data_IF_537415316071
#
_entry.id   IF_537415316071
#
_cell.length_a   1.000
_cell.length_b   1.000
_cell.length_c   1.000
_cell.angle_alpha   90.00
_cell.angle_beta   90.00
_cell.angle_gamma   90.00
#
_symmetry.space_group_name_H-M   'P 1'
#
loop_
_entity.id
_entity.type
_entity.pdbx_description
1 polymer ?
#
# COMPACT_ATOMS: atom_id res chain seq x y z
N UNK A 1 -1.38 -12.68 27.90
CA UNK A 1 -2.55 -12.15 27.98
C UNK A 1 -2.26 -10.94 26.95
N UNK A 2 -2.59 -11.22 25.14
CA UNK A 2 -2.35 -10.44 24.46
C UNK A 2 -2.98 -9.07 25.12
N UNK A 3 -2.76 -7.89 25.14
CA UNK A 3 -3.40 -6.62 26.20
C UNK A 3 -3.91 -5.90 24.61
N UNK A 4 -5.19 -5.49 24.84
CA UNK A 4 -5.84 -4.90 23.52
C UNK A 4 -5.21 -3.97 23.40
N UNK A 5 -4.72 -3.67 21.76
CA UNK A 5 -4.11 -2.15 21.44
C UNK A 5 -4.84 -0.52 22.49
N UNK A 6 -3.59 -0.38 22.68
CA UNK A 6 -3.39 0.91 23.38
C UNK A 6 -4.25 1.77 22.65
N UNK A 7 -4.41 1.63 21.06
CA UNK A 7 -5.22 2.80 20.46
C UNK A 7 -6.50 2.47 20.97
N UNK A 8 -6.82 1.49 21.60
CA UNK A 8 -8.18 1.42 21.97
C UNK A 8 -8.59 0.17 20.83
N UNK A 9 -7.82 -0.15 19.85
CA UNK A 9 -8.57 -1.01 18.78
C UNK A 9 -9.02 -2.21 19.07
N UNK A 10 -9.82 -3.08 18.31
CA UNK A 10 -10.52 -4.18 18.47
C UNK A 10 -9.68 -5.14 18.02
N UNK A 11 -8.23 -5.06 18.79
CA UNK A 11 -7.62 -6.58 18.01
C UNK A 11 -6.41 -5.96 19.25
N UNK A 12 -5.57 -7.38 19.31
CA UNK A 12 -4.62 -7.62 20.05
C UNK A 12 -3.54 -6.70 19.64
N UNK A 13 -2.55 -6.00 20.87
CA UNK A 13 -1.37 -5.33 20.46
C UNK A 13 -0.11 -5.87 20.22
N UNK A 14 -0.20 -6.42 18.97
CA UNK A 14 1.30 -7.27 18.04
C UNK A 14 1.96 -6.45 17.25
N UNK A 15 3.01 -6.13 17.02
CA UNK A 15 3.69 -5.69 16.28
C UNK A 15 3.68 -5.74 14.94
N UNK A 16 2.95 -6.88 14.18
CA UNK A 16 2.10 -6.94 12.85
C UNK A 16 0.43 -6.07 12.92
N UNK A 17 -0.13 -5.78 13.99
CA UNK A 17 -1.19 -5.10 13.95
C UNK A 17 -0.68 -4.06 14.48
N UNK A 18 0.20 -3.39 15.32
CA UNK A 18 0.37 -1.93 15.06
C UNK A 18 0.77 -1.21 14.07
N UNK A 19 1.93 -2.20 13.35
CA UNK A 19 2.62 -1.79 11.75
C UNK A 19 1.43 -1.83 10.80
N UNK A 20 0.54 -3.02 10.84
CA UNK A 20 -0.50 -2.81 9.38
C UNK A 20 -1.74 -2.06 9.65
N UNK A 21 -2.35 -2.18 10.39
CA UNK A 21 -3.63 -1.78 10.83
C UNK A 21 -4.07 -0.62 11.80
N UNK A 22 -2.98 -0.40 13.22
CA UNK A 22 -3.63 0.58 13.84
C UNK A 22 -3.33 1.85 13.58
N UNK A 23 -4.33 2.20 14.00
CA UNK A 23 -4.29 3.69 13.48
C UNK A 23 -3.72 4.95 13.87
N UNK A 24 -2.80 4.27 15.14
CA UNK A 24 -1.70 5.21 15.66
C UNK A 24 -0.15 5.28 14.57
N UNK A 25 -0.48 4.16 13.76
CA UNK A 25 0.68 3.99 13.27
C UNK A 25 0.26 4.29 11.61
N UNK A 26 -0.67 5.00 11.14
CA UNK A 26 -1.27 4.80 9.68
C UNK A 26 -0.34 5.86 8.99
N UNK A 27 0.09 6.85 9.49
CA UNK A 27 1.41 7.70 8.78
C UNK A 27 2.24 7.30 8.37
N UNK A 28 3.23 6.13 9.31
CA UNK A 28 3.72 5.19 8.92
C UNK A 28 3.53 4.11 7.75
N UNK A 29 2.33 3.61 7.95
CA UNK A 29 2.13 2.42 6.82
C UNK A 29 1.76 3.49 5.47
N UNK A 30 0.94 4.44 5.38
CA UNK A 30 1.01 5.67 4.11
C UNK A 30 2.30 5.60 3.70
N UNK A 31 3.47 6.26 4.46
CA UNK A 31 4.68 6.28 4.16
C UNK A 31 5.92 5.06 3.82
N UNK A 32 5.56 3.77 3.92
CA UNK A 32 6.06 2.90 3.78
C UNK A 32 5.57 2.54 1.96
N UNK A 33 3.90 2.55 2.08
CA UNK A 33 3.48 2.34 0.78
C UNK A 33 4.12 3.62 -0.74
N UNK A 34 4.62 4.51 -0.04
CA UNK A 34 4.81 5.66 -1.04
C UNK A 34 6.28 5.30 -1.09
N UNK A 35 6.83 4.90 -0.01
CA UNK A 35 8.38 4.66 -0.19
C UNK A 35 8.32 3.24 -1.40
N UNK A 36 7.88 2.66 -1.25
CA UNK A 36 7.65 1.61 -2.34
C UNK A 36 6.90 1.83 -3.59
N UNK A 37 6.19 2.81 -3.83
CA UNK A 37 5.81 3.33 -5.12
C UNK A 37 6.92 3.97 -5.05
N UNK A 38 7.46 4.89 -4.69
CA UNK A 38 9.00 6.00 -5.09
C UNK A 38 9.64 4.61 -5.65
N UNK A 39 10.15 3.29 -5.57
CA UNK A 39 11.09 3.02 -5.47
C UNK A 39 10.80 2.29 -7.11
N UNK A 40 9.28 1.54 -6.86
CA UNK A 40 8.91 1.19 -8.32
C UNK A 40 8.59 2.08 -9.53
N UNK A 41 8.52 3.16 -9.02
CA UNK A 41 8.36 3.82 -10.39
C UNK A 41 9.95 3.99 -10.92
N UNK A 42 11.00 4.56 -10.16
CA UNK A 42 12.44 4.41 -10.41
C UNK A 42 12.24 3.27 -11.23
N UNK A 43 12.38 2.17 -11.14
CA UNK A 43 12.86 0.91 -11.92
C UNK A 43 11.71 0.20 -12.89
N UNK A 44 10.97 1.51 -13.19
CA UNK A 44 10.00 1.32 -14.39
C UNK A 44 10.25 2.18 -15.32
N UNK A 45 10.55 3.44 -14.88
CA UNK A 45 11.55 3.94 -15.53
C UNK A 45 12.48 4.04 -16.11
N UNK A 46 13.82 3.34 -15.19
CA UNK A 46 14.70 2.79 -15.98
C UNK A 46 14.09 2.03 -17.01
N UNK A 47 13.34 1.22 -16.87
CA UNK A 47 12.98 0.11 -18.13
C UNK A 47 11.87 1.14 -19.39
N UNK A 48 11.88 1.93 -18.90
CA UNK A 48 11.51 2.71 -20.35
C UNK A 48 10.20 3.03 -20.57
N UNK A 49 9.28 2.95 -18.90
CA UNK A 49 8.17 3.02 -19.35
C UNK A 49 7.64 4.97 -18.65
N UNK A 50 6.29 5.29 -19.19
CA UNK A 50 6.25 6.91 -18.89
C UNK A 50 5.27 5.86 -17.66
N UNK A 51 5.41 6.48 -15.91
CA UNK A 51 4.84 5.98 -15.03
C UNK A 51 4.24 7.24 -14.54
N UNK A 52 2.95 7.33 -14.32
CA UNK A 52 2.24 8.08 -13.89
C UNK A 52 1.50 7.78 -11.91
N UNK A 53 1.78 8.69 -11.17
CA UNK A 53 1.58 8.13 -9.88
C UNK A 53 0.23 8.83 -9.06
N UNK A 54 -0.13 8.10 -8.72
CA UNK A 54 -1.44 8.86 -7.70
C UNK A 54 -2.32 9.85 -8.38
N UNK A 55 -2.49 9.43 -9.89
CA UNK A 55 -3.15 10.14 -10.87
C UNK A 55 -5.22 10.11 -10.87
N UNK A 56 -5.81 11.20 -10.41
CA UNK A 56 -6.94 10.57 -10.34
C UNK A 56 -7.55 10.74 -11.51
N UNK A 57 -8.17 9.72 -12.32
CA UNK A 57 -8.74 9.11 -13.32
C UNK A 57 -10.01 9.54 -13.19
N UNK A 58 -10.72 10.57 -13.60
CA UNK A 58 -12.33 10.93 -13.75
C UNK A 58 -12.86 10.53 -15.09
N UNK A 59 -13.97 9.33 -14.99
CA UNK A 59 -14.51 8.83 -15.88
C UNK A 59 -16.17 9.60 -16.10
N UNK A 60 -16.88 8.73 -17.10
CA UNK A 60 -18.15 9.32 -17.10
C UNK A 60 -19.16 9.00 -15.70
N UNK A 61 -18.73 8.28 -15.03
CA UNK A 61 -19.55 7.80 -13.84
C UNK A 61 -18.61 7.58 -12.78
N UNK A 62 -17.60 7.43 -12.49
CA UNK A 62 -16.87 6.94 -11.19
C UNK A 62 -15.48 7.10 -11.23
N UNK A 63 -14.67 8.11 -10.43
CA UNK A 63 -13.62 8.53 -10.15
C UNK A 63 -12.81 7.33 -9.85
N UNK A 64 -11.36 6.95 -10.34
CA UNK A 64 -10.49 6.00 -9.66
C UNK A 64 -9.06 6.72 -9.85
N UNK A 65 -8.05 6.28 -8.15
CA UNK A 65 -7.29 6.44 -8.14
C UNK A 65 -6.35 5.67 -7.84
N UNK A 66 -5.60 4.89 -9.02
CA UNK A 66 -4.47 3.89 -8.87
C UNK A 66 -3.48 4.37 -8.56
N UNK A 67 -2.53 3.40 -7.71
CA UNK A 67 -1.49 3.52 -7.31
C UNK A 67 -0.14 4.26 -8.19
N UNK A 68 -0.11 3.55 -9.09
CA UNK A 68 0.77 3.95 -10.62
C UNK A 68 -0.07 3.22 -11.77
N UNK A 69 0.07 3.94 -12.71
CA UNK A 69 -0.15 3.68 -13.90
C UNK A 69 0.96 3.82 -15.15
N UNK A 70 1.44 2.53 -15.59
CA UNK A 70 2.64 2.66 -16.34
C UNK A 70 2.24 2.10 -18.46
N UNK A 71 2.62 3.09 -19.04
CA UNK A 71 2.71 3.09 -20.38
C UNK A 71 3.34 2.80 -21.27
N UNK A 72 3.27 2.43 -22.40
CA UNK A 72 4.16 2.52 -23.12
C UNK A 72 3.44 2.39 -24.81
N UNK A 73 3.96 2.20 -26.23
CA UNK A 73 2.96 2.48 -27.16
C UNK A 73 2.41 1.01 -27.25
N UNK A 74 2.30 -0.01 -26.78
CA UNK A 74 2.09 -1.39 -26.83
C UNK A 74 0.68 -1.42 -25.57
N UNK A 75 0.54 -0.52 -25.09
CA UNK A 75 -0.41 -0.98 -23.92
C UNK A 75 0.03 0.17 -22.65
N UNK A 76 -1.25 -0.43 -21.40
CA UNK A 76 -0.92 0.19 -20.33
C UNK A 76 -0.86 -0.63 -19.05
N UNK A 77 -0.62 -0.57 -17.75
CA UNK A 77 -0.58 -1.56 -17.11
C UNK A 77 -1.16 -0.74 -15.67
N UNK A 78 -1.98 -1.03 -14.45
CA UNK A 78 -2.46 -0.73 -13.61
C UNK A 78 -1.49 -1.25 -12.27
N UNK A 79 -0.75 -0.71 -11.45
CA UNK A 79 -0.09 -1.32 -10.48
C UNK A 79 -0.82 -0.56 -8.73
N UNK A 80 -1.48 -1.21 -8.06
CA UNK A 80 -2.18 -1.02 -6.87
C UNK A 80 -1.13 -2.00 -5.75
N UNK A 81 -0.39 -1.45 -5.12
CA UNK A 81 0.65 -1.72 -4.48
C UNK A 81 0.18 -1.87 -2.77
N UNK A 82 0.31 -3.15 -2.08
CA UNK A 82 0.24 -3.82 -0.82
C UNK A 82 1.39 -4.10 -0.72
N UNK A 83 1.57 -3.42 0.92
CA UNK A 83 3.07 -3.28 1.44
C UNK A 83 2.52 -4.63 2.71
N UNK A 84 2.59 -6.24 2.90
CA UNK A 84 1.93 -6.81 3.56
C UNK A 84 3.01 -6.92 5.15
N UNK A 85 2.07 -7.99 5.64
CA UNK A 85 3.09 -8.35 7.11
C UNK A 85 2.68 -9.48 7.49
N UNK A 86 3.20 -9.75 8.83
CA UNK A 86 2.63 -11.39 9.01
C UNK A 86 1.35 -11.97 9.12
N UNK A 87 0.92 -12.95 8.74
CA UNK A 87 -0.46 -13.46 9.04
C UNK A 87 -0.75 -13.66 10.77
N UNK A 88 -1.50 -13.39 11.23
CA UNK A 88 -1.72 -13.92 12.65
C UNK A 88 -2.11 -15.41 12.72
N UNK A 89 -2.70 -15.92 11.68
CA UNK A 89 -3.26 -17.30 11.52
C UNK A 89 -2.16 -17.94 11.60
N UNK A 90 -0.61 -17.72 11.69
CA UNK A 90 0.28 -19.28 11.68
C UNK A 90 0.98 -18.61 13.30
N UNK A 91 0.63 -18.61 13.84
CA UNK A 91 1.04 -19.18 15.05
C UNK A 91 0.07 -19.83 16.07
N UNK A 92 0.56 -21.29 15.51
CA UNK A 92 0.02 -21.80 16.96
C UNK A 92 1.59 -22.09 18.01
N UNK A 93 0.98 -21.77 18.85
CA UNK A 93 2.03 -21.98 20.05
C UNK A 93 1.37 -22.77 21.38
#
# INVERSE_FOLDING_TARGET
MPTQCRAECPASETASYIIQHCILSHGGRVRRHDTVLNMLEIALHKKGYRVTKEKMFIGNKRRRKPDLVCSEPSGAFIIDAQVVGDNPSTTHW
#
